data_IF_906945072627
#
_entry.id   IF_906945072627
#
_cell.length_a   1.000
_cell.length_b   1.000
_cell.length_c   1.000
_cell.angle_alpha   90.00
_cell.angle_beta   90.00
_cell.angle_gamma   90.00
#
_symmetry.space_group_name_H-M   'P 1'
#
loop_
_entity.id
_entity.type
_entity.pdbx_description
1 polymer ?
#
# COMPACT_ATOMS: atom_id res chain seq x y z
N UNK A 1 -5.43 -9.76 -16.54
CA UNK A 1 -4.07 -8.77 -17.04
C UNK A 1 -4.23 -7.84 -16.20
N UNK A 2 -2.87 -7.67 -15.38
CA UNK A 2 -2.35 -7.00 -14.62
C UNK A 2 -2.73 -5.67 -15.12
N UNK A 3 -4.07 -4.56 -14.67
CA UNK A 3 -3.70 -3.17 -15.25
C UNK A 3 -3.06 -2.78 -13.90
N UNK A 4 -2.22 -1.67 -14.73
CA UNK A 4 -1.20 -0.60 -14.01
C UNK A 4 -2.01 0.31 -13.61
N UNK A 5 -3.09 0.87 -14.32
CA UNK A 5 -3.56 1.88 -13.86
C UNK A 5 -4.58 1.34 -12.55
N UNK A 6 -4.73 0.25 -12.11
CA UNK A 6 -5.99 -0.02 -10.94
C UNK A 6 -4.62 0.22 -9.83
N UNK A 7 -3.53 -0.50 -10.09
CA UNK A 7 -2.59 -0.78 -9.19
C UNK A 7 -2.64 0.87 -8.83
N UNK A 8 -1.74 1.74 -9.64
CA UNK A 8 -1.61 2.92 -9.31
C UNK A 8 -3.07 3.52 -8.70
N UNK A 9 -3.87 3.48 -9.40
CA UNK A 9 -5.41 4.31 -8.25
C UNK A 9 -5.43 3.89 -6.89
N UNK A 10 -5.51 2.37 -6.96
CA UNK A 10 -5.35 1.60 -5.50
C UNK A 10 -4.34 2.58 -4.47
N UNK A 11 -3.14 2.43 -4.84
CA UNK A 11 -2.05 2.70 -4.13
C UNK A 11 -2.45 4.16 -3.83
N UNK A 12 -2.64 5.02 -4.97
CA UNK A 12 -2.82 6.52 -4.43
C UNK A 12 -3.97 7.06 -3.40
N UNK A 13 -4.86 5.84 -3.48
CA UNK A 13 -6.15 6.18 -2.52
C UNK A 13 -5.75 5.67 -0.95
N UNK A 14 -5.21 4.30 -1.00
CA UNK A 14 -4.01 3.98 0.35
C UNK A 14 -3.49 5.49 0.73
N UNK A 15 -2.86 5.84 -0.04
CA UNK A 15 -1.56 7.03 0.75
C UNK A 15 -2.49 8.43 0.64
N UNK A 16 -3.66 8.49 0.30
CA UNK A 16 -4.59 9.72 0.70
C UNK A 16 -5.17 9.25 1.83
N UNK A 17 -5.84 8.27 1.84
CA UNK A 17 -6.12 7.95 3.37
C UNK A 17 -4.89 7.80 4.56
N UNK A 18 -3.61 7.24 4.54
CA UNK A 18 -2.67 7.33 5.35
C UNK A 18 -2.16 8.97 5.55
N UNK A 19 -2.34 9.53 4.43
CA UNK A 19 -1.85 10.95 4.98
C UNK A 19 -3.16 11.59 5.25
N UNK A 20 -4.21 11.85 5.51
CA UNK A 20 -5.24 11.57 6.67
C UNK A 20 -5.04 11.68 8.14
N UNK A 21 -4.57 9.91 8.29
CA UNK A 21 -4.72 9.57 9.48
C UNK A 21 -2.88 9.80 10.12
N UNK A 22 -1.48 10.35 8.86
CA UNK A 22 -0.72 10.90 9.62
C UNK A 22 -0.63 12.25 10.12
N UNK A 23 -1.66 13.15 9.89
CA UNK A 23 -1.48 14.45 10.05
C UNK A 23 -2.64 14.55 11.55
N UNK A 24 -3.38 13.62 11.77
CA UNK A 24 -4.08 13.28 13.12
C UNK A 24 -2.77 12.90 13.92
N UNK A 25 -1.64 11.91 13.46
CA UNK A 25 -0.92 11.55 14.30
C UNK A 25 0.86 11.67 13.74
N UNK A 26 1.58 12.55 13.32
CA UNK A 26 2.52 12.70 13.16
C UNK A 26 4.03 11.90 13.42
N UNK A 27 3.74 11.39 14.62
CA UNK A 27 5.00 10.78 15.07
C UNK A 27 4.67 9.51 15.05
N UNK A 28 3.29 8.68 14.69
CA UNK A 28 3.30 7.25 14.22
C UNK A 28 3.92 7.01 12.35
N UNK A 29 4.24 5.33 12.50
CA UNK A 29 4.86 5.12 11.70
C UNK A 29 3.84 4.16 10.84
N UNK A 30 3.70 4.58 9.51
CA UNK A 30 2.89 3.63 8.53
C UNK A 30 3.58 2.73 7.82
N UNK A 31 3.34 1.19 7.58
CA UNK A 31 3.70 0.49 6.59
C UNK A 31 2.61 -0.04 5.88
N UNK A 32 3.32 -0.44 4.20
CA UNK A 32 2.24 -0.88 3.15
C UNK A 32 2.55 -2.55 3.62
N UNK A 33 1.38 -3.12 3.59
CA UNK A 33 0.85 -4.25 3.11
C UNK A 33 0.04 -4.55 1.57
N UNK A 34 0.17 -5.74 1.30
CA UNK A 34 -0.38 -6.73 0.34
C UNK A 34 -0.92 -7.62 0.96
N UNK A 35 -1.87 -8.20 0.30
CA UNK A 35 -3.02 -9.30 -0.05
C UNK A 35 -2.60 -9.70 -1.32
N UNK A 36 -2.11 -10.99 -1.76
CA UNK A 36 -2.03 -11.81 -2.41
C UNK A 36 -3.59 -12.01 -3.38
N UNK A 37 -3.83 -12.02 -4.49
CA UNK A 37 -4.74 -12.42 -5.20
C UNK A 37 -4.71 -14.12 -5.19
N UNK A 38 -6.19 -14.57 -5.24
CA UNK A 38 -6.31 -15.57 -5.37
C UNK A 38 -7.73 -16.28 -6.32
N UNK A 39 -8.29 -17.06 -5.99
CA UNK A 39 -9.84 -17.66 -6.88
C UNK A 39 -10.88 -16.87 -5.99
N UNK A 40 -10.72 -16.76 -4.82
CA UNK A 40 -11.52 -15.67 -3.76
C UNK A 40 -11.72 -14.07 -4.22
N UNK A 41 -10.32 -14.24 -4.14
CA UNK A 41 -10.31 -12.34 -4.38
C UNK A 41 -9.19 -12.21 -5.45
N UNK A 42 -9.19 -10.71 -5.37
CA UNK A 42 -8.19 -9.59 -6.44
C UNK A 42 -6.91 -9.71 -5.26
N UNK A 43 -7.04 -9.60 -4.92
CA UNK A 43 -6.04 -9.14 -3.67
C UNK A 43 -6.14 -7.77 -3.17
N UNK A 44 -5.34 -7.28 -2.46
CA UNK A 44 -5.37 -5.79 -1.99
C UNK A 44 -4.04 -5.61 -1.21
N UNK A 45 -4.42 -3.96 -1.17
CA UNK A 45 -3.09 -2.84 -0.42
C UNK A 45 -3.29 -2.13 0.71
N UNK A 46 -2.88 -2.49 1.85
CA UNK A 46 -3.50 -1.31 2.94
C UNK A 46 -2.23 -0.67 3.36
N UNK A 47 -2.11 0.49 3.72
CA UNK A 47 -1.15 1.31 4.84
C UNK A 47 -1.76 1.33 6.13
N UNK A 48 -0.96 0.51 7.43
CA UNK A 48 -1.59 0.98 8.90
C UNK A 48 -0.24 0.74 9.85
N UNK A 49 -0.63 0.96 10.39
CA UNK A 49 0.42 1.34 11.57
C UNK A 49 0.41 -0.04 12.23
N UNK A 50 1.66 -0.37 12.96
CA UNK A 50 1.77 -1.94 13.33
C UNK A 50 1.36 -2.76 12.76
N UNK A 51 0.69 -3.39 12.63
CA UNK A 51 0.16 -4.79 12.56
C UNK A 51 -1.35 -4.48 11.32
N UNK A 52 -1.10 -5.49 10.47
CA UNK A 52 -2.21 -5.19 9.30
C UNK A 52 -3.70 -5.69 9.90
N UNK A 53 -4.94 -5.27 8.86
CA UNK A 53 -5.97 -5.80 9.52
C UNK A 53 -6.52 -7.39 9.34
N UNK A 54 -5.66 -8.09 8.63
CA UNK A 54 -5.93 -9.32 8.63
C UNK A 54 -4.29 -10.18 9.01
N UNK A 55 -4.34 -11.82 9.40
CA UNK A 55 -2.89 -11.88 9.60
C UNK A 55 -2.52 -12.34 8.13
N UNK A 56 -3.23 -12.50 6.70
CA UNK A 56 -3.06 -12.68 5.49
C UNK A 56 -2.26 -11.59 4.99
N UNK A 57 -2.24 -10.43 5.72
CA UNK A 57 -1.37 -9.61 4.75
C UNK A 57 0.31 -9.55 5.17
N UNK A 58 0.90 -9.52 4.07
CA UNK A 58 1.95 -9.68 3.89
C UNK A 58 2.82 -8.09 4.15
N UNK A 59 4.09 -7.52 4.50
CA UNK A 59 4.75 -6.62 4.21
C UNK A 59 5.21 -6.57 2.76
N UNK A 60 5.15 -5.41 2.07
CA UNK A 60 5.17 -4.83 1.32
C UNK A 60 6.53 -4.72 0.79
N UNK A 61 7.28 -3.82 1.90
CA UNK A 61 8.39 -2.78 1.87
C UNK A 61 8.82 -3.08 3.35
N UNK A 62 9.87 -3.34 3.82
CA UNK A 62 10.37 -3.12 5.25
C UNK A 62 10.54 -1.71 5.78
N UNK A 63 10.40 -0.84 4.53
CA UNK A 63 10.46 0.91 5.18
C UNK A 63 9.34 1.34 5.14
N UNK A 64 9.45 2.14 5.81
CA UNK A 64 7.66 2.88 6.32
C UNK A 64 7.49 4.09 5.45
N UNK A 65 6.01 4.32 5.08
CA UNK A 65 5.78 5.43 4.49
C UNK A 65 5.97 6.83 4.89
N UNK A 66 7.10 7.61 4.10
CA UNK A 66 7.99 8.92 4.12
C UNK A 66 7.07 9.70 4.72
N UNK A 67 6.76 10.11 5.81
CA UNK A 67 5.66 11.46 6.30
C UNK A 67 6.73 12.70 5.80
N UNK A 68 7.83 12.97 5.58
CA UNK A 68 8.46 14.25 4.53
C UNK A 68 7.87 14.32 3.20
N UNK A 69 7.52 13.00 2.19
CA UNK A 69 7.44 13.10 1.36
C UNK A 69 5.71 13.29 0.96
N UNK A 70 5.14 13.72 -0.22
CA UNK A 70 4.42 14.08 -1.28
C UNK A 70 3.65 12.39 -1.33
N UNK A 71 2.30 12.48 -1.64
CA UNK A 71 1.60 11.26 -1.93
C UNK A 71 1.80 11.03 -3.12
N UNK A 72 2.06 12.03 -4.04
CA UNK A 72 2.86 11.34 -5.59
C UNK A 72 4.26 11.04 -5.19
N UNK A 73 5.36 11.55 -4.50
CA UNK A 73 6.89 11.16 -4.11
C UNK A 73 6.92 9.83 -3.94
N UNK A 74 5.33 9.48 -3.18
CA UNK A 74 5.48 7.93 -1.70
C UNK A 74 5.10 7.11 -3.30
N UNK A 75 4.59 7.15 -4.37
CA UNK A 75 3.78 6.53 -4.52
C UNK A 75 4.63 6.03 -5.90
N UNK A 76 5.60 7.29 -6.44
CA UNK A 76 6.96 7.18 -7.42
C UNK A 76 7.90 6.22 -6.36
N UNK A 77 8.57 6.20 -5.29
CA UNK A 77 9.55 5.53 -4.94
C UNK A 77 8.50 3.71 -4.61
N UNK A 78 7.38 3.56 -4.18
CA UNK A 78 6.90 2.56 -3.98
C UNK A 78 6.67 1.73 -5.31
N UNK A 79 6.16 2.26 -6.21
CA UNK A 79 5.27 1.82 -7.40
C UNK A 79 6.06 0.44 -7.91
N UNK A 80 7.15 0.68 -8.22
CA UNK A 80 8.21 -0.76 -8.71
C UNK A 80 8.12 -1.91 -7.83
N UNK A 81 8.00 -1.39 -6.98
CA UNK A 81 7.61 -2.91 -5.31
C UNK A 81 6.47 -3.07 -6.08
N UNK A 82 5.33 -2.55 -5.64
CA UNK A 82 4.46 -2.90 -5.96
C UNK A 82 3.37 -3.61 -6.97
N UNK A 83 4.17 -3.17 -8.10
CA UNK A 83 4.22 -3.66 -9.87
C UNK A 83 4.75 -5.16 -9.76
N UNK A 84 5.49 -5.57 -8.90
CA UNK A 84 6.28 -7.00 -8.62
C UNK A 84 5.34 -7.78 -8.17
N UNK A 85 4.04 -7.07 -7.18
CA UNK A 85 3.54 -7.69 -6.23
C UNK A 85 2.71 -9.28 -7.29
N UNK A 86 2.13 -10.23 -6.61
CA UNK A 86 0.61 -11.24 -7.09
C UNK A 86 -0.25 -10.61 -6.56
N UNK A 87 -0.70 -8.78 -6.90
CA UNK A 87 -2.30 -8.14 -6.54
C UNK A 87 -2.72 -8.01 -8.02
N UNK A 88 -4.05 -8.29 -7.79
CA UNK A 88 -4.85 -7.52 -9.49
C UNK A 88 -4.48 -8.69 -10.56
N UNK A 89 -4.08 -10.14 -9.99
CA UNK A 89 -3.38 -10.99 -11.43
C UNK A 89 -4.45 -12.13 -11.83
N UNK A 90 -5.47 -12.15 -11.71
CA UNK A 90 -6.37 -13.34 -11.73
C UNK A 90 -6.77 -13.30 -13.26
#
# INVERSE_FOLDING_TARGET
MKDRIDVMNRLIAELEQWKTRQRKAPHERYYLYYLESNKKHNGGLVICKGQPPNKEYKLAMAECIRRDKTVEENCNLIISEILRLPILSI
#
